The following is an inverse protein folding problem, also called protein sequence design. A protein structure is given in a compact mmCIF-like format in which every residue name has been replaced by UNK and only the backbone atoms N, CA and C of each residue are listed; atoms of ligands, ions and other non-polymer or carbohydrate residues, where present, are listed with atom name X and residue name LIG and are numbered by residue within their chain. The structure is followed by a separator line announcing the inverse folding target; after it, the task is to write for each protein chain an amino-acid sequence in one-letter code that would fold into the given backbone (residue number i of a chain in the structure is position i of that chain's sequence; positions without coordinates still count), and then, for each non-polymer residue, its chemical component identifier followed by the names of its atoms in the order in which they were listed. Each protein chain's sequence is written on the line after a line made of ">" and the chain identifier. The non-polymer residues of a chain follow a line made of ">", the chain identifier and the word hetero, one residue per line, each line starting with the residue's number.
data_IF_030520955596
#
_entry.id   IF_030520955596
#
_cell.length_a   1.000
_cell.length_b   1.000
_cell.length_c   1.000
_cell.angle_alpha   90.00
_cell.angle_beta   90.00
_cell.angle_gamma   90.00
#
_symmetry.space_group_name_H-M   'P 1'
#
loop_
_entity.id
_entity.type
_entity.pdbx_description
1 polymer ?
#
# COMPACT_ATOMS: atom_id res chain seq x y z
N UNK A 1 27.34 16.02 -6.71
CA UNK A 1 27.22 14.80 -7.26
C UNK A 1 25.85 14.05 -6.80
N UNK A 2 24.92 13.56 -7.85
CA UNK A 2 23.78 13.12 -7.55
C UNK A 2 23.52 11.89 -7.15
N UNK A 3 22.57 11.81 -5.73
CA UNK A 3 22.28 10.50 -5.20
C UNK A 3 21.86 9.45 -5.97
N UNK A 4 22.16 8.61 -6.18
CA UNK A 4 21.36 6.85 -6.85
C UNK A 4 20.47 6.50 -5.59
N UNK A 5 19.03 6.74 -6.05
CA UNK A 5 18.48 5.60 -4.86
C UNK A 5 18.32 4.21 -5.27
N UNK A 6 18.29 3.37 -4.81
CA UNK A 6 18.22 1.68 -5.71
C UNK A 6 17.58 1.04 -4.34
N UNK A 7 17.14 -0.11 -4.81
CA UNK A 7 16.45 -1.25 -3.58
C UNK A 7 17.34 -1.88 -3.46
N UNK A 8 17.34 -2.38 -2.06
CA UNK A 8 18.61 -3.67 -1.62
C UNK A 8 18.73 -4.95 -2.86
N UNK A 9 17.72 -5.32 -3.77
CA UNK A 9 18.22 -6.11 -4.80
C UNK A 9 19.32 -5.96 -5.78
N UNK A 10 19.18 -4.49 -5.46
CA UNK A 10 19.76 -4.44 -6.90
C UNK A 10 21.21 -3.60 -6.47
N UNK A 11 21.79 -3.26 -4.52
CA UNK A 11 22.66 -3.09 -4.22
C UNK A 11 23.72 -4.59 -3.79
N UNK A 12 22.30 -5.86 -3.91
CA UNK A 12 23.29 -7.04 -4.08
C UNK A 12 23.65 -7.22 -5.34
N UNK A 13 22.88 -6.72 -6.45
CA UNK A 13 23.63 -7.32 -7.62
C UNK A 13 24.96 -6.20 -8.34
N UNK A 14 25.08 -5.05 -7.72
CA UNK A 14 26.68 -4.62 -7.68
C UNK A 14 27.06 -5.32 -6.96
N UNK A 15 27.17 -5.94 -5.99
CA UNK A 15 28.29 -6.30 -4.70
C UNK A 15 28.76 -7.96 -5.53
N UNK A 16 27.68 -8.60 -5.85
CA UNK A 16 27.66 -9.62 -6.70
C UNK A 16 28.76 -9.59 -7.84
N UNK A 17 28.14 -8.49 -8.61
CA UNK A 17 29.22 -8.18 -10.02
C UNK A 17 30.63 -8.33 -9.78
N UNK A 18 30.53 -7.16 -8.95
CA UNK A 18 32.12 -6.75 -8.71
C UNK A 18 32.99 -7.92 -8.44
N UNK A 19 32.52 -8.54 -7.91
CA UNK A 19 33.41 -10.20 -6.60
C UNK A 19 33.33 -10.84 -7.95
N UNK A 20 32.38 -11.12 -9.21
CA UNK A 20 32.94 -11.71 -10.70
C UNK A 20 33.84 -11.25 -10.94
N UNK A 21 33.58 -9.38 -11.61
CA UNK A 21 34.87 -8.54 -12.13
C UNK A 21 35.87 -8.99 -11.91
N UNK A 22 36.05 -9.00 -10.26
CA UNK A 22 37.70 -9.26 -9.98
C UNK A 22 38.08 -11.05 -9.56
N UNK A 23 37.57 -11.21 -10.66
CA UNK A 23 37.82 -13.29 -9.86
C UNK A 23 37.49 -13.65 -8.90
N UNK A 24 36.94 -13.07 -8.18
CA UNK A 24 36.68 -13.70 -6.41
C UNK A 24 35.39 -14.53 -6.40
N UNK A 25 34.13 -14.74 -7.61
CA UNK A 25 33.53 -15.06 -7.29
C UNK A 25 32.94 -15.82 -8.99
N UNK A 26 32.60 -16.92 -9.21
CA UNK A 26 32.09 -17.78 -10.23
C UNK A 26 30.82 -17.03 -10.58
N UNK A 27 30.60 -17.05 -11.65
CA UNK A 27 29.30 -16.66 -12.71
C UNK A 27 28.28 -17.66 -11.88
N UNK A 28 28.81 -18.89 -12.04
CA UNK A 28 27.65 -19.67 -11.66
C UNK A 28 27.31 -19.73 -10.11
N UNK A 29 28.17 -19.65 -9.39
CA UNK A 29 27.80 -18.79 -7.89
C UNK A 29 27.21 -17.83 -7.93
N UNK A 30 27.79 -16.68 -8.67
CA UNK A 30 26.45 -15.58 -8.27
C UNK A 30 25.50 -15.60 -9.11
N UNK A 31 25.27 -16.47 -10.10
CA UNK A 31 23.92 -16.95 -10.23
C UNK A 31 22.77 -17.87 -9.54
N UNK A 32 23.44 -18.59 -8.81
CA UNK A 32 22.65 -18.95 -7.44
C UNK A 32 22.18 -17.73 -6.19
N UNK A 33 23.64 -17.32 -6.42
CA UNK A 33 23.29 -15.86 -4.80
C UNK A 33 21.93 -14.71 -5.30
N UNK A 34 22.28 -14.00 -6.68
CA UNK A 34 21.21 -13.63 -7.04
C UNK A 34 19.56 -14.34 -7.86
N UNK A 35 19.64 -15.61 -7.71
CA UNK A 35 18.51 -16.38 -7.90
C UNK A 35 18.19 -15.49 -9.70
N UNK A 36 19.34 -16.01 -10.66
CA UNK A 36 18.92 -15.21 -11.92
C UNK A 36 20.23 -16.50 -12.66
N UNK A 37 19.80 -16.29 -14.31
CA UNK A 37 20.29 -17.57 -14.96
C UNK A 37 21.87 -16.95 -15.20
N UNK A 38 22.40 -17.70 -15.44
CA UNK A 38 23.95 -17.75 -16.00
C UNK A 38 24.35 -16.25 -17.39
N UNK A 39 23.12 -16.15 -18.65
CA UNK A 39 22.74 -15.35 -19.11
C UNK A 39 22.30 -14.14 -18.75
N UNK A 40 21.53 -13.96 -17.67
CA UNK A 40 21.07 -12.93 -17.07
C UNK A 40 22.22 -12.04 -16.38
N UNK A 41 23.05 -12.78 -15.56
CA UNK A 41 24.40 -12.35 -15.09
C UNK A 41 25.20 -11.89 -16.13
N UNK A 42 25.77 -12.35 -16.96
CA UNK A 42 26.27 -12.05 -18.64
C UNK A 42 25.66 -10.16 -19.32
N UNK A 43 24.86 -10.44 -19.22
CA UNK A 43 23.60 -9.26 -19.58
C UNK A 43 23.88 -8.04 -18.28
N UNK A 44 23.88 -8.44 -16.85
CA UNK A 44 24.56 -7.12 -15.84
C UNK A 44 25.66 -6.92 -15.74
N UNK A 45 26.68 -7.72 -16.36
CA UNK A 45 28.08 -7.58 -16.19
C UNK A 45 28.54 -6.77 -17.24
N UNK A 46 27.83 -7.02 -18.72
CA UNK A 46 27.80 -6.56 -20.15
C UNK A 46 27.59 -4.63 -19.50
N UNK A 47 26.17 -4.93 -19.12
CA UNK A 47 25.69 -3.41 -18.73
C UNK A 47 26.21 -2.78 -17.65
N UNK A 48 26.81 -3.14 -16.54
CA UNK A 48 28.23 -2.59 -15.32
C UNK A 48 29.23 -1.94 -16.36
N UNK A 49 29.77 -3.02 -17.00
CA UNK A 49 30.79 -2.76 -17.80
C UNK A 49 30.84 -1.35 -18.41
N UNK A 50 29.77 -1.30 -19.33
CA UNK A 50 29.32 -0.03 -20.05
C UNK A 50 29.23 1.19 -19.20
N UNK A 51 28.44 0.73 -18.34
CA UNK A 51 27.80 2.24 -17.62
C UNK A 51 27.45 2.39 -16.13
N UNK A 52 28.14 1.38 -15.51
CA UNK A 52 28.87 1.24 -14.40
C UNK A 52 27.78 1.09 -13.76
N UNK A 53 27.39 0.97 -12.18
CA UNK A 53 26.53 0.92 -11.22
C UNK A 53 25.34 1.59 -11.71
N UNK A 54 25.53 2.69 -12.04
CA UNK A 54 24.01 3.40 -12.03
C UNK A 54 23.07 2.45 -13.14
N UNK A 55 23.78 1.93 -14.56
CA UNK A 55 23.22 0.81 -15.56
C UNK A 55 22.20 -0.41 -14.48
N UNK A 56 22.38 -0.87 -13.23
CA UNK A 56 22.06 -2.18 -12.85
C UNK A 56 21.01 -1.51 -11.80
N UNK A 57 20.11 -0.09 -11.82
CA UNK A 57 18.68 0.44 -11.53
C UNK A 57 17.95 -0.26 -12.44
N UNK A 58 16.92 -0.42 -11.81
CA UNK A 58 15.69 -0.90 -12.55
C UNK A 58 15.42 0.65 -13.40
N UNK A 59 15.30 -0.02 -14.89
CA UNK A 59 14.78 1.10 -15.49
C UNK A 59 13.62 1.47 -16.01
N UNK A 60 12.65 1.41 -15.21
CA UNK A 60 10.88 1.64 -14.78
C UNK A 60 10.87 2.57 -13.46
N UNK A 61 12.04 2.84 -12.83
CA UNK A 61 12.19 3.45 -11.69
C UNK A 61 11.74 5.11 -12.80
N UNK A 62 10.73 5.68 -12.05
CA UNK A 62 10.16 7.25 -12.73
C UNK A 62 9.28 7.35 -13.80
N UNK A 63 9.49 5.74 -14.57
CA UNK A 63 8.80 5.62 -15.93
C UNK A 63 7.29 5.42 -15.40
N UNK A 64 6.79 6.15 -15.45
CA UNK A 64 5.12 5.90 -15.62
C UNK A 64 4.49 5.33 -17.07
N UNK A 65 3.54 3.67 -16.28
CA UNK A 65 3.22 2.64 -17.11
C UNK A 65 3.09 3.37 -17.92
N UNK A 66 2.77 2.31 -18.94
CA UNK A 66 2.03 2.66 -20.56
C UNK A 66 0.68 2.70 -20.30
N UNK A 67 0.18 2.07 -19.33
CA UNK A 67 -1.66 2.27 -19.33
C UNK A 67 -1.59 3.21 -18.03
N UNK A 68 -0.93 4.36 -18.18
CA UNK A 68 -1.64 5.63 -16.79
C UNK A 68 -2.42 6.23 -17.38
N UNK A 69 -3.32 6.46 -16.76
CA UNK A 69 -4.92 7.06 -17.12
C UNK A 69 -3.88 8.56 -16.73
N UNK A 70 -3.85 9.89 -18.11
CA UNK A 70 -3.01 11.01 -17.22
C UNK A 70 -3.76 11.36 -16.19
N UNK A 71 -3.38 12.37 -15.88
CA UNK A 71 -3.96 13.01 -15.06
C UNK A 71 -5.27 13.85 -15.39
N UNK A 72 -4.80 14.59 -16.47
CA UNK A 72 -6.09 15.57 -16.77
C UNK A 72 -7.44 14.57 -17.52
N UNK A 73 -7.06 13.15 -17.30
CA UNK A 73 -8.09 12.43 -18.17
C UNK A 73 -8.86 11.93 -16.63
N UNK A 74 -8.55 11.55 -15.67
CA UNK A 74 -8.86 11.48 -14.24
C UNK A 74 -9.70 12.57 -13.71
N UNK A 75 -9.27 14.03 -13.70
CA UNK A 75 -10.19 14.98 -13.18
C UNK A 75 -11.35 15.32 -14.64
N UNK A 76 -11.05 15.46 -15.60
CA UNK A 76 -11.99 15.49 -16.54
C UNK A 76 -12.88 14.22 -16.60
N UNK A 77 -13.32 13.16 -16.39
CA UNK A 77 -14.06 12.13 -16.87
C UNK A 77 -15.40 12.27 -15.50
N UNK A 78 -14.77 12.86 -14.70
CA UNK A 78 -16.08 12.87 -13.53
C UNK A 78 -16.69 13.93 -13.86
N UNK A 79 -15.87 15.33 -14.12
CA UNK A 79 -16.93 16.51 -14.16
C UNK A 79 -17.60 16.33 -15.77
N UNK A 80 -17.11 15.58 -17.11
CA UNK A 80 -17.96 15.06 -17.41
C UNK A 80 -19.33 14.24 -17.49
N UNK A 81 -19.16 13.56 -16.63
CA UNK A 81 -20.19 12.65 -16.34
C UNK A 81 -21.32 13.43 -15.74
N UNK A 82 -20.90 14.53 -14.77
CA UNK A 82 -21.87 15.34 -14.02
C UNK A 82 -22.58 16.20 -14.52
N UNK A 83 -21.91 16.75 -15.88
CA UNK A 83 -22.56 17.90 -16.59
C UNK A 83 -23.50 17.11 -17.71
N UNK A 84 -22.83 16.40 -18.17
CA UNK A 84 -22.94 15.31 -19.57
C UNK A 84 -24.61 13.82 -19.62
N UNK A 85 -23.76 13.62 -18.42
CA UNK A 85 -24.33 11.98 -18.20
C UNK A 85 -24.89 12.06 -16.90
N UNK A 86 -25.52 12.73 -16.09
CA UNK A 86 -25.92 13.21 -14.54
C UNK A 86 -26.97 11.72 -14.28
N UNK A 87 -27.93 12.09 -15.20
CA UNK A 87 -28.62 11.03 -15.45
C UNK A 87 -28.73 9.52 -15.78
N UNK A 88 -27.68 9.09 -15.99
CA UNK A 88 -27.33 8.01 -16.71
C UNK A 88 -26.56 6.85 -15.91
N UNK A 89 -27.05 5.71 -15.66
CA UNK A 89 -26.81 4.51 -14.66
C UNK A 89 -24.93 4.26 -15.27
N UNK A 90 -24.15 3.87 -14.66
CA UNK A 90 -22.51 3.52 -14.50
C UNK A 90 -22.39 3.13 -15.76
N UNK A 91 -23.28 2.00 -15.85
CA UNK A 91 -23.02 0.96 -17.93
C UNK A 91 -23.14 2.24 -18.73
N UNK A 92 -24.41 2.76 -18.62
CA UNK A 92 -24.32 3.56 -20.07
C UNK A 92 -23.65 4.76 -20.27
N UNK A 93 -23.06 5.21 -18.71
CA UNK A 93 -22.14 6.28 -18.65
C UNK A 93 -21.14 5.84 -18.83
N UNK A 94 -20.16 4.73 -18.58
CA UNK A 94 -19.41 4.24 -19.22
C UNK A 94 -19.13 3.81 -20.88
N UNK A 95 -20.33 3.65 -21.98
CA UNK A 95 -20.58 3.23 -22.65
C UNK A 95 -20.33 4.56 -23.45
N UNK A 96 -21.35 5.84 -22.98
CA UNK A 96 -21.11 6.73 -23.81
C UNK A 96 -19.66 7.50 -23.76
N UNK A 97 -19.62 6.98 -22.92
CA UNK A 97 -17.72 8.05 -22.38
C UNK A 97 -16.69 7.13 -23.40
N UNK A 98 -16.59 5.89 -23.67
CA UNK A 98 -16.41 4.87 -24.63
C UNK A 98 -16.84 5.52 -26.08
N UNK A 99 -17.88 6.07 -26.71
CA UNK A 99 -18.20 6.24 -28.00
C UNK A 99 -18.48 7.72 -28.56
N UNK A 100 -18.71 8.78 -27.42
CA UNK A 100 -18.85 10.02 -27.36
C UNK A 100 -17.34 10.89 -27.64
N UNK A 101 -16.79 9.82 -26.57
CA UNK A 101 -15.65 11.05 -25.87
C UNK A 101 -13.90 10.24 -25.98
N UNK A 102 -13.95 8.99 -26.56
CA UNK A 102 -13.13 8.34 -26.64
C UNK A 102 -12.56 7.45 -25.27
N UNK A 103 -12.93 7.59 -24.22
CA UNK A 103 -12.84 7.14 -23.71
C UNK A 103 -12.80 5.74 -22.21
N UNK A 104 -12.49 4.83 -22.59
CA UNK A 104 -12.32 3.46 -21.74
C UNK A 104 -12.16 3.34 -20.67
N UNK A 105 -13.10 2.85 -19.83
CA UNK A 105 -13.34 2.83 -18.33
C UNK A 105 -13.72 1.48 -17.73
N UNK A 106 -12.96 0.86 -16.86
CA UNK A 106 -13.79 -0.16 -16.26
C UNK A 106 -15.00 0.01 -15.73
N UNK A 107 -16.27 -0.69 -16.70
CA UNK A 107 -17.75 0.02 -16.86
C UNK A 107 -18.33 0.09 -15.54
N UNK A 108 -17.92 -0.39 -14.34
CA UNK A 108 -18.92 -0.10 -13.35
C UNK A 108 -18.01 0.10 -12.06
N UNK A 109 -16.78 1.04 -12.39
CA UNK A 109 -15.88 1.38 -10.91
C UNK A 109 -16.12 3.35 -11.10
N UNK A 110 -16.39 3.34 -12.30
CA UNK A 110 -16.35 4.81 -12.45
C UNK A 110 -16.66 5.63 -11.56
N UNK A 111 -16.25 6.49 -10.79
CA UNK A 111 -16.59 7.35 -9.57
C UNK A 111 -17.46 6.65 -8.27
N UNK A 112 -16.77 5.36 -8.70
CA UNK A 112 -17.48 4.71 -7.27
C UNK A 112 -16.67 5.09 -5.96
N UNK A 113 -16.65 4.71 -5.23
CA UNK A 113 -15.96 3.81 -3.27
C UNK A 113 -15.84 2.85 -3.92
N UNK A 114 -14.65 2.79 -3.46
CA UNK A 114 -14.32 0.97 -2.79
C UNK A 114 -13.93 0.35 -1.53
N UNK A 115 -14.21 -0.53 -0.94
CA UNK A 115 -14.34 -0.95 0.13
C UNK A 115 -12.87 -1.48 0.75
N UNK A 116 -11.68 -0.44 1.77
CA UNK A 116 -10.60 -1.07 1.53
C UNK A 116 -11.10 -2.13 3.21
N UNK A 117 -11.14 -2.94 3.12
CA UNK A 117 -10.78 -4.44 4.04
C UNK A 117 -9.18 -4.40 4.65
N UNK A 118 -9.22 -4.44 6.12
CA UNK A 118 -7.94 -4.24 6.59
C UNK A 118 -8.00 -5.57 7.73
N UNK A 119 -7.66 -6.63 7.06
CA UNK A 119 -7.97 -7.70 8.28
C UNK A 119 -6.93 -8.08 9.70
N UNK A 120 -7.44 -8.31 10.78
CA UNK A 120 -6.33 -8.45 12.22
C UNK A 120 -4.87 -8.81 11.54
N UNK A 121 -4.54 -9.99 10.54
CA UNK A 121 -3.41 -10.84 10.25
C UNK A 121 -2.93 -10.29 9.03
N UNK A 122 -3.28 -8.90 9.08
CA UNK A 122 -2.73 -7.94 8.25
C UNK A 122 -2.58 -7.75 6.23
N UNK A 123 -3.66 -9.06 6.09
CA UNK A 123 -3.64 -8.95 5.05
C UNK A 123 -5.03 -7.41 4.68
N UNK A 124 -4.82 -6.95 3.65
CA UNK A 124 -5.65 -6.34 2.42
C UNK A 124 -6.53 -6.90 1.47
N UNK A 125 -7.30 -6.52 1.78
CA UNK A 125 -8.60 -6.76 0.34
C UNK A 125 -9.14 -5.43 0.02
N UNK A 126 -8.88 -5.02 -1.46
CA UNK A 126 -10.00 -4.00 -2.20
C UNK A 126 -11.10 -4.73 -3.10
N UNK A 127 -12.36 -4.14 -2.14
CA UNK A 127 -13.55 -4.92 -2.57
C UNK A 127 -14.69 -3.71 -3.38
N UNK A 128 -15.56 -4.19 -4.20
CA UNK A 128 -16.11 -3.68 -4.90
C UNK A 128 -17.44 -4.50 -4.66
N UNK A 129 -18.73 -3.73 -3.85
CA UNK A 129 -20.13 -4.56 -3.41
C UNK A 129 -19.48 -6.11 -3.66
N UNK A 130 -19.14 -6.20 -2.31
CA UNK A 130 -18.35 -7.50 -2.04
C UNK A 130 -17.30 -8.35 -2.78
N UNK A 131 -17.23 -8.02 -3.87
CA UNK A 131 -16.21 -9.06 -4.91
C UNK A 131 -14.72 -8.13 -4.68
N UNK A 132 -13.76 -8.87 -4.66
CA UNK A 132 -12.22 -8.87 -4.53
C UNK A 132 -12.00 -7.58 -5.75
N UNK A 133 -10.94 -6.92 -6.02
CA UNK A 133 -10.57 -6.60 -7.09
C UNK A 133 -9.10 -6.89 -7.12
N UNK A 134 -8.34 -7.20 -8.16
CA UNK A 134 -7.10 -7.48 -8.50
C UNK A 134 -6.17 -6.41 -8.00
N UNK A 135 -5.32 -6.26 -7.34
CA UNK A 135 -4.70 -5.41 -6.54
C UNK A 135 -3.14 -5.73 -6.07
N UNK A 136 -1.38 -5.52 -6.53
CA UNK A 136 -0.66 -5.16 -5.28
C UNK A 136 -0.08 -4.19 -4.71
N UNK A 137 0.12 -4.46 -3.69
CA UNK A 137 0.46 -4.38 -2.41
C UNK A 137 1.78 -3.91 -2.10
N UNK A 138 2.05 -2.24 -2.37
CA UNK A 138 3.65 -1.97 -2.37
C UNK A 138 3.90 -1.40 -0.62
N UNK A 139 4.69 -2.44 -0.06
CA UNK A 139 4.88 -1.98 1.54
C UNK A 139 6.16 -0.47 1.21
N UNK A 140 5.80 0.56 1.52
CA UNK A 140 6.51 1.58 2.01
C UNK A 140 7.29 1.77 3.63
N UNK A 141 7.04 1.16 3.94
CA UNK A 141 7.71 1.15 5.53
C UNK A 141 8.40 -0.25 5.46
N UNK A 142 8.66 -1.02 4.68
CA UNK A 142 9.51 -2.57 4.64
C UNK A 142 10.94 -1.93 5.47
N UNK A 143 11.32 -2.59 6.50
CA UNK A 143 12.61 -2.47 7.23
C UNK A 143 13.25 -3.58 7.66
N UNK A 144 14.98 -2.81 7.42
CA UNK A 144 15.83 -4.11 7.02
C UNK A 144 16.11 -4.73 8.54
N UNK A 145 15.62 -6.19 8.61
CA UNK A 145 15.61 -7.02 9.86
C UNK A 145 17.55 -7.41 10.45
N UNK A 146 17.52 -7.73 11.52
CA UNK A 146 18.71 -7.75 11.83
C UNK A 146 18.69 -9.29 11.34
N UNK A 147 17.98 -9.65 11.49
CA UNK A 147 17.96 -11.69 10.49
C UNK A 147 18.26 -11.43 9.34
N UNK A 148 18.07 -10.67 8.07
CA UNK A 148 18.27 -10.28 7.43
C UNK A 148 19.93 -9.83 6.47
N UNK A 149 20.28 -8.92 7.59
CA UNK A 149 21.53 -8.69 7.98
C UNK A 149 22.78 -10.20 8.59
N UNK A 150 21.93 -11.14 8.89
CA UNK A 150 22.92 -11.94 9.69
C UNK A 150 22.83 -12.93 8.15
N UNK A 151 21.77 -13.57 7.47
CA UNK A 151 21.42 -14.46 6.42
C UNK A 151 22.02 -13.63 5.51
N UNK A 152 22.53 -12.36 4.78
CA UNK A 152 23.26 -12.03 3.70
C UNK A 152 24.48 -11.38 4.29
N UNK A 153 25.27 -12.27 4.91
CA UNK A 153 26.65 -12.04 5.48
C UNK A 153 27.62 -10.85 4.21
N UNK A 154 27.06 -10.95 2.99
CA UNK A 154 27.66 -9.93 2.09
C UNK A 154 27.67 -8.73 1.99
N UNK A 155 26.08 -8.40 2.39
CA UNK A 155 25.78 -7.02 2.75
C UNK A 155 25.46 -6.88 3.68
N UNK A 156 25.86 -7.70 4.71
CA UNK A 156 25.70 -6.96 6.16
C UNK A 156 25.88 -6.36 6.58
N UNK A 157 27.11 -5.72 6.52
CA UNK A 157 27.59 -3.63 6.52
C UNK A 157 26.66 -2.80 6.23
N UNK A 158 26.56 -2.87 4.56
CA UNK A 158 25.22 -2.42 4.08
C UNK A 158 23.93 -2.16 4.68
N UNK A 159 23.27 -3.54 5.17
CA UNK A 159 21.87 -3.92 5.61
C UNK A 159 22.18 -2.98 7.23
N UNK A 160 23.40 -3.41 7.85
CA UNK A 160 23.57 -2.47 9.19
C UNK A 160 23.62 -1.41 9.18
N UNK A 161 24.00 -0.77 7.69
CA UNK A 161 23.87 1.10 7.88
C UNK A 161 22.49 1.12 7.84
N UNK A 162 21.97 0.72 6.51
CA UNK A 162 20.34 1.06 6.55
C UNK A 162 19.43 0.88 7.10
N UNK A 163 19.89 -0.06 8.28
CA UNK A 163 19.37 -0.32 9.48
C UNK A 163 19.63 0.62 10.60
N UNK A 164 20.35 1.39 10.67
CA UNK A 164 21.04 2.41 11.49
C UNK A 164 20.13 3.57 10.82
N UNK A 165 20.16 4.16 9.92
CA UNK A 165 19.44 5.26 9.24
C UNK A 165 17.90 5.01 9.78
N UNK A 166 17.41 3.79 9.32
CA UNK A 166 16.04 3.36 9.84
C UNK A 166 15.55 3.67 11.22
N UNK A 167 16.57 3.27 12.08
CA UNK A 167 16.53 3.35 13.30
C UNK A 167 16.44 4.72 13.87
N UNK A 168 17.54 5.34 13.09
CA UNK A 168 17.72 6.99 14.09
C UNK A 168 16.15 7.44 13.10
N UNK A 169 15.84 7.58 12.39
CA UNK A 169 14.39 7.91 11.31
C UNK A 169 13.28 8.24 12.40
N UNK A 170 13.30 7.11 13.55
CA UNK A 170 12.06 6.33 14.21
C UNK A 170 11.14 5.72 13.12
N UNK A 171 10.04 5.19 13.66
CA UNK A 171 9.07 4.12 13.18
C UNK A 171 8.64 5.43 12.12
N UNK A 172 8.01 4.95 11.14
CA UNK A 172 6.90 5.98 10.58
C UNK A 172 5.61 6.36 11.81
N UNK A 173 5.47 7.56 11.42
CA UNK A 173 4.46 7.92 12.44
C UNK A 173 3.26 7.70 12.18
N UNK A 174 2.85 6.85 12.55
CA UNK A 174 1.15 6.38 12.64
C UNK A 174 0.61 7.66 12.40
N UNK A 175 -0.22 8.29 11.79
CA UNK A 175 -1.34 9.24 11.81
C UNK A 175 -2.18 8.44 12.70
N UNK A 176 -2.40 9.20 14.26
CA UNK A 176 -3.36 8.36 15.16
C UNK A 176 -4.51 8.01 14.71
N UNK A 177 -5.29 6.69 14.65
CA UNK A 177 -6.25 7.01 14.60
C UNK A 177 -7.62 8.14 14.78
N UNK A 178 -7.93 8.68 13.84
CA UNK A 178 -8.95 9.61 14.14
C UNK A 178 -9.96 9.76 15.19
N UNK A 179 -9.85 10.28 15.73
CA UNK A 179 -10.89 10.46 17.10
C UNK A 179 -11.87 9.75 16.68
N UNK A 180 -12.34 9.09 17.66
CA UNK A 180 -13.21 8.21 16.96
C UNK A 180 -14.69 8.57 17.86
N UNK A 181 -15.83 9.13 16.49
CA UNK A 181 -16.77 10.64 16.48
C UNK A 181 -17.67 10.12 17.75
N UNK A 182 -17.96 8.89 17.84
CA UNK A 182 -18.47 8.32 18.87
C UNK A 182 -17.75 7.71 20.27
N UNK A 183 -17.19 9.20 20.51
CA UNK A 183 -16.50 8.93 22.22
C UNK A 183 -17.66 8.97 23.24
N UNK A 184 -18.27 7.99 23.67
CA UNK A 184 -19.14 7.66 24.73
C UNK A 184 -18.60 8.80 25.76
N UNK A 185 -19.80 9.99 26.19
CA UNK A 185 -19.63 10.59 26.85
C UNK A 185 -20.42 10.15 28.40
N UNK A 186 -20.36 9.68 29.11
CA UNK A 186 -21.20 9.08 29.90
C UNK A 186 -21.97 11.12 30.38
N UNK A 187 -23.22 10.71 30.26
CA UNK A 187 -24.40 11.69 30.46
C UNK A 187 -24.35 11.16 32.34
N UNK A 188 -24.21 12.40 32.77
CA UNK A 188 -23.96 12.14 34.57
C UNK A 188 -25.63 11.51 34.84
N UNK A 189 -26.85 11.42 33.96
CA UNK A 189 -27.96 10.67 33.86
C UNK A 189 -28.17 9.62 34.18
N UNK A 190 -28.56 8.92 35.14
CA UNK A 190 -28.32 7.11 34.82
C UNK A 190 -30.12 7.47 33.79
N UNK A 191 -29.64 6.42 32.86
CA UNK A 191 -30.75 6.28 32.10
C UNK A 191 -32.20 5.94 32.61
N UNK A 192 -33.64 6.56 32.03
CA UNK A 192 -34.32 6.12 33.09
C UNK A 192 -34.81 4.59 32.81
N UNK A 193 -34.42 3.38 33.38
CA UNK A 193 -34.44 2.33 33.54
C UNK A 193 -36.07 1.62 33.74
N UNK A 194 -36.13 0.98 33.20
CA UNK A 194 -37.63 0.69 33.62
C UNK A 194 -37.97 0.38 34.89
N UNK A 195 -38.90 1.09 35.79
CA UNK A 195 -39.35 1.35 37.21
C UNK A 195 -39.15 -0.19 37.48
N UNK A 196 -38.37 -0.78 38.77
CA UNK A 196 -38.64 -1.97 39.21
C UNK A 196 -40.13 -2.16 39.82
N UNK A 197 -40.55 -3.70 39.69
CA UNK A 197 -40.88 -4.02 40.10
C UNK A 197 -41.72 -3.51 41.59
N UNK A 198 -40.44 -3.72 42.38
CA UNK A 198 -40.14 -3.40 43.65
C UNK A 198 -40.67 -1.56 44.10
N UNK A 199 -40.06 -1.31 43.01
CA UNK A 199 -40.19 0.31 43.06
C UNK A 199 -41.83 1.12 42.91
N UNK A 200 -42.46 0.66 41.89
CA UNK A 200 -44.18 0.53 41.76
C UNK A 200 -45.14 -0.02 43.22
N UNK A 201 -44.58 -1.16 43.62
CA UNK A 201 -44.81 -1.73 44.99
C UNK A 201 -44.83 -0.89 46.17
N UNK A 202 -43.93 0.11 46.46
CA UNK A 202 -43.40 1.47 47.23
C UNK A 202 -44.26 2.32 47.06
N UNK A 203 -44.11 2.53 45.87
CA UNK A 203 -44.98 3.74 45.15
C UNK A 203 -46.62 3.72 45.73
N UNK A 204 -46.95 2.31 45.13
CA UNK A 204 -48.70 1.94 45.33
C UNK A 204 -48.91 1.93 46.99
N UNK A 205 -48.30 1.30 47.84
CA UNK A 205 -47.99 1.13 49.41
C UNK A 205 -48.12 2.38 49.76
N UNK A 206 -47.04 3.51 49.85
CA UNK A 206 -46.76 5.37 49.80
C UNK A 206 -48.37 5.77 49.27
N UNK A 207 -48.94 5.51 48.13
CA UNK A 207 -50.73 6.39 47.80
C UNK A 207 -51.64 5.30 48.81
N UNK A 208 -51.57 4.75 49.35
CA UNK A 208 -52.23 3.87 50.27
C UNK A 208 -51.96 4.24 51.76
N UNK A 209 -51.34 4.85 52.26
CA UNK A 209 -51.02 6.07 53.43
C UNK A 209 -50.85 7.54 53.72
N UNK A 210 -51.05 7.68 52.49
CA UNK A 210 -51.81 9.23 52.16
C UNK A 210 -52.67 9.49 51.57
N UNK A 211 -53.78 8.77 50.98
CA UNK A 211 -54.94 8.90 51.12
C UNK A 211 -56.08 8.25 51.72
#
# INVERSE_FOLDING_TARGET
>A
MGWVMMSERELNRIEVLVQIDDNRLTVAAGAHLLNLTARQIYRLLRAYRTQGASSLRHKARGRTPNNHIHRAKRDYVPELIRENYADFGTTLAAEMLAEHHGFKVTRGLVGKYVDTFAYPDGRLDVKWKGVALAYNVFDKDQRVTHAAITENKRLSAVLAHVKNIQDNEGPPRKKPAGKQKTRYKKTGRKPPGRVSFVDKHIAAKNSEVYA
#
